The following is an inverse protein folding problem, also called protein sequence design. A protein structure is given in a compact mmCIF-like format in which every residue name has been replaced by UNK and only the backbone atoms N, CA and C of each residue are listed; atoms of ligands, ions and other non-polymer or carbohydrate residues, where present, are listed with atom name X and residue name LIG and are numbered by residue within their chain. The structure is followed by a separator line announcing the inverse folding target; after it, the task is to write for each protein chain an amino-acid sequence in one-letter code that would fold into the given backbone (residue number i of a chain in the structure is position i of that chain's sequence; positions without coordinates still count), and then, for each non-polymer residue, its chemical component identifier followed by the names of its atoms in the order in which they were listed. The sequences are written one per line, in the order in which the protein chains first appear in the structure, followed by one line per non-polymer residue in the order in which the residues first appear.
data_IF_436100701001
#
_entry.id   IF_436100701001
#
_cell.length_a   1.000
_cell.length_b   1.000
_cell.length_c   1.000
_cell.angle_alpha   90.00
_cell.angle_beta   90.00
_cell.angle_gamma   90.00
#
_symmetry.space_group_name_H-M   'P 1'
#
loop_
_entity.id
_entity.type
_entity.pdbx_description
1 polymer ?
#
# COMPACT_ATOMS: atom_id res chain seq x y z
N UNK A 1 -2.25 2.46 9.47
CA UNK A 1 -1.25 1.49 9.69
C UNK A 1 -1.57 0.54 10.91
N UNK A 2 -1.65 -1.00 10.81
CA UNK A 2 -1.82 -2.10 11.98
C UNK A 2 -0.45 -2.74 12.66
N UNK A 3 -0.98 -3.05 13.83
CA UNK A 3 0.06 -3.25 14.66
C UNK A 3 -0.54 -5.18 14.81
N UNK A 4 0.18 -5.76 14.20
CA UNK A 4 -0.37 -7.79 14.21
C UNK A 4 0.14 -8.49 15.25
N UNK A 5 -0.87 -8.93 16.19
CA UNK A 5 0.37 -10.27 16.83
C UNK A 5 -0.16 -11.28 16.21
N UNK A 6 1.37 -12.00 16.29
CA UNK A 6 1.01 -13.64 14.88
C UNK A 6 0.38 -14.44 16.52
N UNK A 7 0.24 -14.19 17.52
CA UNK A 7 0.08 -15.51 18.83
C UNK A 7 -0.70 -15.36 19.14
N UNK A 8 -2.44 -15.49 18.56
CA UNK A 8 -3.76 -15.09 18.98
C UNK A 8 -4.16 -16.64 18.96
N UNK A 9 -5.14 -16.98 19.95
CA UNK A 9 -5.90 -18.02 20.65
C UNK A 9 -6.90 -18.34 19.64
N UNK A 10 -7.57 -18.08 18.50
CA UNK A 10 -8.47 -18.66 17.69
C UNK A 10 -8.00 -18.28 16.22
N UNK A 11 -6.97 -17.57 15.99
CA UNK A 11 -6.42 -16.74 14.72
C UNK A 11 -4.86 -16.77 14.23
N UNK A 12 -4.44 -17.39 13.52
CA UNK A 12 -2.88 -16.90 13.39
C UNK A 12 -2.78 -16.14 12.73
N UNK A 13 -1.89 -14.93 13.28
CA UNK A 13 -1.33 -13.37 12.78
C UNK A 13 -1.00 -13.42 11.17
N UNK A 14 -0.47 -14.89 11.14
CA UNK A 14 0.15 -14.86 9.68
C UNK A 14 -1.03 -15.18 8.62
N UNK A 15 -2.04 -16.27 9.25
CA UNK A 15 -3.29 -16.29 8.12
C UNK A 15 -4.06 -15.44 7.97
N UNK A 16 -4.03 -14.27 9.02
CA UNK A 16 -5.04 -13.46 8.95
C UNK A 16 -4.08 -12.48 7.81
N UNK A 17 -2.61 -12.41 8.02
CA UNK A 17 -2.14 -11.15 6.92
C UNK A 17 -2.49 -12.13 5.34
N UNK A 18 -2.30 -13.40 5.15
CA UNK A 18 -2.45 -13.92 4.27
C UNK A 18 -3.83 -13.77 3.14
N UNK A 19 -4.61 -14.11 3.83
CA UNK A 19 -6.10 -13.32 4.05
C UNK A 19 -6.31 -11.87 3.54
N UNK A 20 -5.92 -11.26 3.82
CA UNK A 20 -5.45 -9.39 3.66
C UNK A 20 -4.72 -9.21 2.58
N UNK A 21 -3.81 -10.20 2.28
CA UNK A 21 -2.65 -9.84 0.85
C UNK A 21 -3.81 -10.93 -0.60
N UNK A 22 -4.49 -11.92 -0.13
CA UNK A 22 -5.31 -12.22 -0.71
C UNK A 22 -6.24 -11.74 -1.60
N UNK A 23 -7.20 -10.47 -0.62
CA UNK A 23 -8.54 -9.78 -0.47
C UNK A 23 -7.82 -8.50 -1.20
N UNK A 24 -6.92 -7.94 -1.59
CA UNK A 24 -6.24 -7.04 -1.91
C UNK A 24 -6.52 -5.45 -0.48
N UNK A 25 -6.75 -6.20 0.73
CA UNK A 25 -6.82 -5.68 1.78
C UNK A 25 -5.97 -4.73 2.53
N UNK A 26 -4.56 -5.07 1.97
CA UNK A 26 -2.96 -4.49 2.30
C UNK A 26 -2.33 -3.53 2.03
N UNK A 27 -3.77 -2.32 2.01
CA UNK A 27 -3.80 -1.07 1.62
C UNK A 27 -2.88 -0.35 2.62
N UNK A 28 -2.57 -1.02 3.70
CA UNK A 28 -2.14 0.12 4.93
C UNK A 28 -0.79 -0.44 5.38
N UNK A 29 -0.22 0.25 5.97
CA UNK A 29 1.37 -0.55 6.69
C UNK A 29 0.93 -1.90 7.62
N UNK A 30 1.23 -2.59 7.71
CA UNK A 30 1.19 -3.58 8.99
C UNK A 30 2.29 -4.10 8.96
N UNK A 31 2.69 -4.32 10.74
CA UNK A 31 3.97 -4.18 11.53
C UNK A 31 3.63 -5.28 12.23
N UNK A 32 4.06 -6.94 12.29
CA UNK A 32 3.53 -7.86 12.89
C UNK A 32 4.45 -7.60 14.49
N UNK A 33 4.26 -8.74 15.14
CA UNK A 33 4.75 -9.14 16.26
C UNK A 33 4.43 -10.32 16.87
N UNK A 34 5.39 -10.77 17.69
CA UNK A 34 5.26 -12.17 18.51
C UNK A 34 6.19 -12.61 19.48
N UNK A 35 6.02 -13.07 20.68
CA UNK A 35 6.74 -13.28 21.68
C UNK A 35 7.27 -15.00 21.67
N UNK A 36 6.66 -15.56 20.49
CA UNK A 36 6.99 -17.07 19.56
C UNK A 36 7.98 -16.90 18.35
N UNK A 37 8.27 -16.22 18.38
CA UNK A 37 9.45 -15.15 16.90
C UNK A 37 9.97 -16.35 16.78
N UNK A 38 10.13 -17.12 14.98
CA UNK A 38 11.02 -18.15 14.69
C UNK A 38 11.52 -17.09 13.45
N UNK A 39 13.09 -17.45 12.92
CA UNK A 39 13.16 -16.66 11.58
C UNK A 39 12.36 -16.52 10.72
N UNK A 40 11.76 -18.01 10.18
CA UNK A 40 10.92 -19.06 9.28
C UNK A 40 9.32 -17.52 9.23
N UNK A 41 8.88 -17.50 10.85
CA UNK A 41 7.91 -16.92 10.69
C UNK A 41 7.69 -15.44 9.94
N UNK A 42 9.24 -14.89 10.53
CA UNK A 42 9.23 -12.94 10.33
C UNK A 42 9.42 -12.93 8.62
N UNK A 43 10.51 -14.22 8.47
CA UNK A 43 10.87 -14.04 6.47
C UNK A 43 9.28 -14.41 6.18
N UNK A 44 8.29 -15.37 6.56
CA UNK A 44 6.77 -15.25 5.73
C UNK A 44 6.70 -14.17 5.82
N UNK A 45 6.05 -13.04 7.30
CA UNK A 45 5.66 -12.23 7.04
C UNK A 45 5.78 -10.77 6.26
N UNK A 46 7.07 -10.86 6.21
CA UNK A 46 7.79 -9.85 5.32
C UNK A 46 7.11 -10.23 3.48
N UNK A 47 7.56 -11.36 3.60
CA UNK A 47 7.30 -12.35 1.87
C UNK A 47 5.62 -11.85 1.64
N UNK A 48 4.69 -11.40 2.38
CA UNK A 48 3.60 -11.43 2.51
C UNK A 48 2.92 -9.97 2.58
N UNK A 49 3.71 -9.44 2.59
CA UNK A 49 3.76 -7.85 2.53
C UNK A 49 3.78 -6.94 4.09
N UNK A 50 4.22 -7.64 5.42
CA UNK A 50 4.38 -6.64 6.41
C UNK A 50 5.49 -5.90 6.04
N UNK A 51 5.35 -5.07 6.69
CA UNK A 51 6.78 -3.90 6.17
C UNK A 51 7.95 -4.19 7.47
N UNK A 52 7.55 -4.42 8.70
CA UNK A 52 8.58 -5.00 9.95
C UNK A 52 7.74 -6.15 10.61
N UNK A 53 8.79 -6.71 11.26
CA UNK A 53 8.53 -7.85 12.51
C UNK A 53 9.10 -7.56 13.75
N UNK A 54 8.36 -7.43 14.93
CA UNK A 54 9.01 -7.17 15.75
C UNK A 54 8.21 -8.07 17.04
N UNK A 55 9.89 -8.86 17.44
CA UNK A 55 9.77 -9.94 18.71
C UNK A 55 9.68 -9.38 19.89
N UNK A 56 8.99 -9.93 20.58
CA UNK A 56 8.43 -9.89 22.30
C UNK A 56 9.46 -10.55 22.67
N UNK A 57 9.80 -9.88 24.21
CA UNK A 57 9.84 -8.41 24.53
C UNK A 57 10.38 -7.56 23.76
N UNK A 58 9.49 -6.61 23.27
CA UNK A 58 9.30 -5.16 22.62
C UNK A 58 10.27 -4.11 23.09
N UNK A 59 11.49 -3.50 23.13
CA UNK A 59 11.47 -2.47 24.17
C UNK A 59 10.88 -0.97 22.81
N UNK A 60 10.37 0.00 23.56
CA UNK A 60 9.60 0.67 23.61
C UNK A 60 10.17 1.94 22.31
N UNK A 61 11.61 1.99 22.56
CA UNK A 61 12.58 2.68 21.50
C UNK A 61 12.48 1.52 20.11
N UNK A 62 12.41 0.67 20.09
CA UNK A 62 12.82 -0.61 19.17
C UNK A 62 10.70 0.04 18.20
N UNK A 63 9.67 -0.27 19.29
CA UNK A 63 8.51 0.29 18.97
C UNK A 63 7.75 1.35 18.15
N UNK A 64 8.48 2.57 18.74
CA UNK A 64 8.73 3.61 18.48
C UNK A 64 9.11 3.74 16.84
N UNK A 65 10.60 3.54 16.57
CA UNK A 65 11.02 3.02 15.50
C UNK A 65 10.64 2.22 14.29
N UNK A 66 9.85 1.55 14.84
CA UNK A 66 9.10 0.42 13.53
C UNK A 66 7.97 1.40 13.10
N UNK A 67 7.36 2.09 14.04
CA UNK A 67 5.88 3.13 13.96
C UNK A 67 6.47 3.81 12.86
N UNK A 68 7.06 4.84 13.62
CA UNK A 68 7.90 6.10 12.06
C UNK A 68 8.25 5.72 11.12
N UNK A 69 8.99 4.31 11.08
CA UNK A 69 9.03 3.98 9.95
C UNK A 69 7.87 3.21 9.09
N UNK A 70 6.74 2.66 9.16
CA UNK A 70 5.42 2.61 9.14
C UNK A 70 4.76 3.67 8.53
N UNK A 71 4.75 4.35 9.40
CA UNK A 71 3.66 5.63 9.17
C UNK A 71 4.71 6.69 7.44
N UNK A 72 5.99 6.45 7.42
CA UNK A 72 6.54 7.11 6.81
C UNK A 72 6.45 6.14 5.27
N UNK A 73 6.21 5.47 5.13
CA UNK A 73 5.82 4.23 3.96
C UNK A 73 4.68 4.38 4.04
N UNK A 74 3.75 4.39 5.08
CA UNK A 74 2.07 4.77 4.15
C UNK A 74 1.88 5.81 3.90
N UNK A 75 2.55 7.03 4.16
CA UNK A 75 2.17 8.23 3.44
C UNK A 75 2.92 8.47 2.13
N UNK A 76 4.19 7.45 1.97
CA UNK A 76 4.54 7.64 0.08
C UNK A 76 3.76 6.64 -1.01
N UNK A 77 2.51 5.84 -0.04
CA UNK A 77 1.59 5.00 -0.65
C UNK A 77 0.20 5.38 -1.02
N UNK A 78 0.08 6.46 -0.08
CA UNK A 78 -1.17 7.51 -0.47
C UNK A 78 -0.93 8.66 -1.35
N UNK A 79 0.19 8.79 -1.55
CA UNK A 79 0.52 9.74 -2.83
C UNK A 79 0.72 9.02 -4.11
N UNK A 80 0.33 7.90 -4.24
CA UNK A 80 1.31 6.99 -5.41
C UNK A 80 -0.72 6.57 -6.31
N UNK A 81 -2.00 7.18 -5.89
CA UNK A 81 -2.82 7.17 -6.37
C UNK A 81 -2.29 8.34 -7.95
N UNK A 82 -3.04 7.43 -9.02
CA UNK A 82 -2.71 8.13 -10.53
C UNK A 82 -3.10 9.72 -10.41
N UNK A 83 -2.21 10.66 -9.86
CA UNK A 83 -1.90 12.22 -10.27
C UNK A 83 -2.55 12.50 -11.69
N UNK A 84 -3.60 12.15 -12.09
CA UNK A 84 -4.08 12.44 -13.30
C UNK A 84 -4.62 13.75 -13.54
N UNK A 85 -5.50 14.30 -12.05
CA UNK A 85 -6.07 15.35 -12.03
C UNK A 85 -5.39 16.60 -12.07
N UNK A 86 -3.70 16.56 -12.04
CA UNK A 86 -2.93 17.95 -12.71
C UNK A 86 -2.48 17.77 -14.10
N UNK A 87 -2.64 16.79 -14.70
CA UNK A 87 -2.45 16.82 -16.39
C UNK A 87 -3.51 17.05 -17.40
N UNK A 88 -4.80 17.19 -16.47
CA UNK A 88 -5.75 18.01 -17.54
C UNK A 88 -6.34 19.41 -17.25
N UNK A 89 -5.44 19.93 -16.75
CA UNK A 89 -5.55 21.67 -16.90
C UNK A 89 -4.08 22.23 -17.30
N UNK A 90 -3.32 21.66 -18.06
CA UNK A 90 -1.95 22.29 -18.63
C UNK A 90 -2.71 22.53 -20.18
N UNK A 91 -2.63 23.82 -20.05
CA UNK A 91 -2.22 24.68 -21.68
C UNK A 91 -1.93 23.84 -22.86
N UNK A 92 -0.86 22.78 -22.62
CA UNK A 92 -0.64 21.65 -23.94
C UNK A 92 -1.72 20.80 -23.74
N UNK A 93 -2.01 20.28 -22.98
CA UNK A 93 -3.53 19.11 -23.53
C UNK A 93 -4.51 19.71 -23.36
N UNK A 94 -5.34 21.30 -23.34
CA UNK A 94 -6.24 21.82 -23.29
C UNK A 94 -6.14 21.77 -25.22
N UNK A 95 -4.83 22.29 -25.59
CA UNK A 95 -4.14 22.73 -26.75
C UNK A 95 -4.51 21.32 -27.75
N UNK A 96 -3.77 20.32 -27.46
CA UNK A 96 -3.99 19.09 -27.60
C UNK A 96 -5.60 18.33 -28.01
N UNK A 97 -6.00 18.33 -26.84
CA UNK A 97 -7.63 17.94 -27.02
C UNK A 97 -8.38 18.57 -27.71
N UNK A 98 -8.15 20.00 -28.34
CA UNK A 98 -8.94 21.10 -29.20
C UNK A 98 -8.51 20.73 -30.52
N UNK A 99 -6.87 20.52 -30.40
CA UNK A 99 -7.03 19.95 -32.25
C UNK A 99 -7.49 19.05 -32.69
N UNK A 100 -8.07 17.57 -31.58
CA UNK A 100 -8.08 16.41 -31.56
C UNK A 100 -9.65 16.48 -32.01
N UNK A 101 -10.57 17.54 -31.12
CA UNK A 101 -11.83 17.94 -31.08
C UNK A 101 -11.64 18.77 -32.84
N UNK A 102 -11.45 20.11 -32.96
CA UNK A 102 -11.13 20.14 -34.27
C UNK A 102 -11.17 19.11 -35.55
N UNK A 103 -10.04 18.30 -35.32
CA UNK A 103 -10.20 17.54 -36.19
C UNK A 103 -11.06 16.39 -36.55
N UNK A 104 -11.82 16.08 -35.35
CA UNK A 104 -12.81 15.36 -34.61
C UNK A 104 -14.61 15.89 -35.70
N UNK A 105 -14.26 17.09 -35.76
CA UNK A 105 -16.08 17.80 -36.14
C UNK A 105 -15.44 18.34 -37.96
N UNK A 106 -14.19 17.75 -38.08
CA UNK A 106 -13.89 17.93 -40.26
C UNK A 106 -14.34 16.54 -40.20
N UNK A 107 -14.68 15.11 -40.04
CA UNK A 107 -15.37 14.29 -40.42
C UNK A 107 -16.83 13.75 -40.02
N UNK A 108 -17.21 14.49 -40.33
CA UNK A 108 -18.83 14.03 -40.59
C UNK A 108 -19.31 13.06 -42.19
N UNK A 109 -19.94 12.12 -42.44
CA UNK A 109 -19.42 10.78 -43.08
C UNK A 109 -20.30 11.14 -44.52
N UNK A 110 -19.26 9.94 -45.34
CA UNK A 110 -19.60 9.69 -46.48
C UNK A 110 -19.56 8.49 -46.50
N UNK A 111 -20.38 7.69 -46.73
CA UNK A 111 -21.29 6.18 -46.59
C UNK A 111 -20.12 5.05 -46.29
#
# INVERSE_FOLDING_TARGET
MVLLDIWMPDCDGITLLKEWAKNGQLNMPVVVMSGHASIDTAVEATKIGAIDFLEKPISLQKLLSAVENALKHGAAQIETGPVFDKLGNSAAIQEMNREVEAAAKRTSPVF
#
